data_IF_835741146777
#
_entry.id   IF_835741146777
#
_cell.length_a   1.000
_cell.length_b   1.000
_cell.length_c   1.000
_cell.angle_alpha   90.00
_cell.angle_beta   90.00
_cell.angle_gamma   90.00
#
_symmetry.space_group_name_H-M   'P 1'
#
loop_
_entity.id
_entity.type
_entity.pdbx_description
1 polymer ?
#
# COMPACT_ATOMS: atom_id res chain seq x y z
N UNK A 1 -54.35 -26.52 7.04
CA UNK A 1 -54.64 -27.30 8.20
C UNK A 1 -54.07 -26.29 9.20
N UNK A 2 -54.86 -25.57 9.88
CA UNK A 2 -54.08 -24.83 11.18
C UNK A 2 -53.50 -24.95 12.02
N UNK A 3 -51.88 -25.24 12.70
CA UNK A 3 -51.69 -26.11 13.78
C UNK A 3 -52.20 -24.81 14.59
N UNK A 4 -53.02 -25.08 15.78
CA UNK A 4 -53.42 -23.81 16.85
C UNK A 4 -52.44 -24.28 18.34
N UNK A 5 -52.11 -25.98 18.24
CA UNK A 5 -50.69 -25.87 19.26
C UNK A 5 -49.64 -26.54 18.85
N UNK A 6 -48.63 -26.32 19.02
CA UNK A 6 -47.34 -26.34 18.49
C UNK A 6 -46.06 -26.97 19.37
N UNK A 7 -46.52 -27.22 20.60
CA UNK A 7 -45.48 -27.15 21.71
C UNK A 7 -44.26 -25.87 21.90
N UNK A 8 -44.60 -24.56 21.43
CA UNK A 8 -43.62 -23.60 21.11
C UNK A 8 -42.14 -23.94 19.95
N UNK A 9 -43.01 -24.68 19.30
CA UNK A 9 -42.00 -24.67 18.30
C UNK A 9 -41.89 -23.51 16.75
N UNK A 10 -42.99 -23.25 16.72
CA UNK A 10 -42.70 -21.63 16.08
C UNK A 10 -42.31 -20.68 16.76
N UNK A 11 -42.80 -20.54 17.96
CA UNK A 11 -41.94 -19.63 18.81
C UNK A 11 -40.36 -19.97 18.80
N UNK A 12 -40.12 -21.40 18.75
CA UNK A 12 -38.41 -21.24 18.76
C UNK A 12 -37.76 -21.21 17.07
N UNK A 13 -38.82 -21.40 16.46
CA UNK A 13 -37.90 -21.05 14.98
C UNK A 13 -37.90 -19.78 14.74
N UNK A 14 -39.13 -18.81 15.12
CA UNK A 14 -38.97 -17.57 15.15
C UNK A 14 -37.43 -16.62 16.19
N UNK A 15 -37.21 -17.58 17.29
CA UNK A 15 -35.78 -17.15 17.71
C UNK A 15 -34.88 -17.45 17.41
N UNK A 16 -34.90 -18.73 16.80
CA UNK A 16 -33.73 -18.91 15.80
C UNK A 16 -33.35 -18.13 14.36
N UNK A 17 -34.50 -18.23 13.80
CA UNK A 17 -34.37 -17.10 12.87
C UNK A 17 -33.85 -15.42 13.37
N UNK A 18 -34.44 -14.95 14.18
CA UNK A 18 -33.66 -13.94 15.04
C UNK A 18 -32.46 -13.81 15.65
N UNK A 19 -31.87 -14.85 16.03
CA UNK A 19 -30.73 -14.69 16.30
C UNK A 19 -29.72 -15.01 14.96
N UNK A 20 -30.38 -15.83 13.76
CA UNK A 20 -29.26 -16.17 12.44
C UNK A 20 -29.27 -14.54 11.40
N UNK A 21 -30.67 -14.31 12.00
CA UNK A 21 -30.84 -12.33 11.49
C UNK A 21 -29.66 -11.22 11.84
N UNK A 22 -29.20 -11.36 13.14
CA UNK A 22 -28.66 -10.84 14.11
C UNK A 22 -26.98 -11.22 13.97
N UNK A 23 -26.82 -12.38 13.98
CA UNK A 23 -25.45 -12.95 13.89
C UNK A 23 -24.94 -12.54 11.97
N UNK A 24 -25.96 -12.38 10.81
CA UNK A 24 -25.82 -11.49 9.85
C UNK A 24 -26.04 -10.63 9.77
N UNK A 25 -26.26 -10.21 10.75
CA UNK A 25 -25.62 -8.48 10.59
C UNK A 25 -24.70 -8.44 11.46
N UNK A 26 -24.15 -8.87 12.44
CA UNK A 26 -22.97 -8.48 12.74
C UNK A 26 -21.22 -9.20 12.07
N UNK A 27 -22.06 -9.77 11.40
CA UNK A 27 -21.27 -10.26 10.39
C UNK A 27 -20.71 -9.36 9.18
N UNK A 28 -21.73 -8.66 8.85
CA UNK A 28 -22.33 -7.74 7.70
C UNK A 28 -21.21 -6.42 8.36
N UNK A 29 -21.68 -6.12 9.55
CA UNK A 29 -21.03 -5.03 10.18
C UNK A 29 -19.28 -5.06 10.88
N UNK A 30 -18.92 -6.37 10.96
CA UNK A 30 -17.64 -6.73 10.86
C UNK A 30 -17.15 -6.67 9.74
N UNK A 31 -17.82 -7.29 8.86
CA UNK A 31 -16.57 -7.37 6.87
C UNK A 31 -16.95 -5.61 6.91
N UNK A 32 -17.85 -4.71 7.34
CA UNK A 32 -17.74 -3.47 6.78
C UNK A 32 -16.10 -2.58 7.62
N UNK A 33 -16.57 -2.90 8.76
CA UNK A 33 -15.46 -2.17 9.60
C UNK A 33 -13.95 -2.76 9.31
N UNK A 34 -13.97 -4.07 8.83
CA UNK A 34 -12.62 -4.50 8.26
C UNK A 34 -12.10 -3.82 6.93
N UNK A 35 -12.92 -3.51 6.16
CA UNK A 35 -12.78 -3.07 4.71
C UNK A 35 -12.63 -1.58 5.01
N UNK A 36 -13.21 -1.12 5.98
CA UNK A 36 -12.73 0.13 6.09
C UNK A 36 -11.20 0.59 6.50
N UNK A 37 -11.45 0.17 7.63
CA UNK A 37 -9.93 -0.15 8.26
C UNK A 37 -8.41 -0.35 7.31
N UNK A 38 -8.92 -1.25 6.42
CA UNK A 38 -8.18 -1.96 5.01
C UNK A 38 -8.28 -0.86 3.82
N UNK A 39 -9.27 0.04 3.66
CA UNK A 39 -8.75 0.92 2.91
C UNK A 39 -7.97 2.12 4.08
N UNK A 40 -8.11 2.70 5.13
CA UNK A 40 -7.80 3.72 5.47
C UNK A 40 -6.30 3.53 5.81
N UNK A 41 -5.77 2.22 6.18
CA UNK A 41 -4.69 1.63 5.97
C UNK A 41 -3.50 1.89 5.02
N UNK A 42 -4.28 1.55 3.40
CA UNK A 42 -3.94 1.69 2.13
C UNK A 42 -3.81 3.14 2.03
N UNK A 43 -4.55 4.05 2.00
CA UNK A 43 -4.37 5.63 1.68
C UNK A 43 -3.48 6.18 3.03
N UNK A 44 -3.39 5.82 4.15
CA UNK A 44 -2.00 5.70 5.19
C UNK A 44 -0.82 5.54 4.29
N UNK A 45 -0.64 4.63 3.93
CA UNK A 45 0.49 3.67 3.12
C UNK A 45 1.00 4.30 1.64
N UNK A 46 0.36 4.58 1.24
CA UNK A 46 0.47 5.50 -0.48
C UNK A 46 0.48 6.96 0.34
N UNK A 47 0.03 7.79 1.22
CA UNK A 47 0.61 8.57 1.62
C UNK A 47 2.49 8.85 2.28
N UNK A 48 2.74 7.99 2.67
CA UNK A 48 3.65 7.61 3.10
C UNK A 48 4.65 7.42 2.44
N UNK A 49 4.33 6.51 1.12
CA UNK A 49 5.21 6.13 -0.10
C UNK A 49 5.02 7.42 -0.72
N UNK A 50 4.32 8.42 -0.89
CA UNK A 50 4.52 9.63 -1.60
C UNK A 50 6.05 10.33 -1.13
N UNK A 51 5.42 10.70 0.13
CA UNK A 51 6.56 11.32 1.12
C UNK A 51 8.30 10.62 1.33
N UNK A 52 8.45 9.03 0.53
CA UNK A 52 9.13 8.45 0.51
C UNK A 52 10.12 8.73 -0.77
N UNK A 53 9.27 8.83 -1.57
CA UNK A 53 9.39 9.20 -2.98
C UNK A 53 10.49 10.66 -3.02
N UNK A 54 9.67 11.59 -2.49
CA UNK A 54 9.91 12.78 -2.38
C UNK A 54 11.41 12.93 -1.83
N UNK A 55 11.74 11.89 -0.51
CA UNK A 55 13.04 12.37 0.28
C UNK A 55 14.01 11.56 -1.05
N UNK A 56 13.36 10.54 -1.58
CA UNK A 56 13.96 9.52 -2.49
C UNK A 56 14.87 9.99 -3.88
N UNK A 57 14.09 11.51 -4.69
CA UNK A 57 14.14 11.83 -5.29
C UNK A 57 15.64 13.21 -4.84
N UNK A 58 15.42 13.72 -3.44
CA UNK A 58 16.29 14.44 -3.35
C UNK A 58 17.92 13.27 -2.75
N UNK A 59 17.71 12.07 -2.43
CA UNK A 59 18.68 11.18 -2.49
C UNK A 59 19.19 11.24 -3.42
N UNK A 60 18.95 11.15 -4.66
CA UNK A 60 19.36 10.96 -5.88
C UNK A 60 20.15 12.23 -6.06
N UNK A 61 19.79 13.13 -5.71
CA UNK A 61 20.30 14.24 -6.79
C UNK A 61 20.96 14.66 -5.42
N UNK A 62 21.79 14.54 -4.23
CA UNK A 62 22.54 14.26 -3.36
C UNK A 62 23.66 13.56 -3.76
N UNK A 63 22.91 12.22 -4.07
CA UNK A 63 24.26 11.22 -4.74
C UNK A 63 24.68 11.65 -6.11
N UNK A 64 24.16 12.04 -7.12
CA UNK A 64 25.05 12.63 -8.22
C UNK A 64 25.92 14.43 -7.83
N UNK A 65 25.26 15.07 -6.75
CA UNK A 65 26.17 15.97 -6.58
C UNK A 65 27.53 15.71 -6.00
N UNK A 66 27.45 14.46 -5.35
CA UNK A 66 28.36 13.35 -4.78
C UNK A 66 29.30 13.06 -5.35
N UNK A 67 28.98 12.35 -6.73
CA UNK A 67 30.13 11.61 -7.98
C UNK A 67 30.31 12.59 -8.33
N UNK A 68 30.39 13.90 -9.10
CA UNK A 68 30.08 15.07 -9.20
C UNK A 68 31.63 15.33 -8.65
N UNK A 69 30.95 15.77 -7.34
CA UNK A 69 32.39 16.08 -6.38
C UNK A 69 33.86 15.42 -6.52
N UNK A 70 33.49 14.06 -5.98
CA UNK A 70 34.01 12.87 -6.28
C UNK A 70 35.22 12.62 -7.97
N UNK A 71 34.41 13.05 -8.59
CA UNK A 71 34.98 12.57 -10.07
C UNK A 71 35.90 14.07 -10.48
N UNK A 72 35.67 15.38 -9.80
CA UNK A 72 36.43 16.37 -9.67
C UNK A 72 37.40 16.20 -8.89
N UNK A 73 37.65 15.78 -7.70
CA UNK A 73 38.67 15.32 -7.03
C UNK A 73 39.76 13.62 -7.60
N UNK A 74 39.37 13.28 -8.20
CA UNK A 74 39.84 11.92 -8.80
C UNK A 74 40.80 13.05 -9.59
N UNK A 75 40.56 13.75 -10.37
CA UNK A 75 40.95 13.88 -11.89
C UNK A 75 41.90 14.79 -11.27
N UNK A 76 41.78 15.54 -10.14
CA UNK A 76 43.08 16.46 -9.46
C UNK A 76 44.46 15.42 -8.37
N UNK A 77 44.21 13.93 -8.46
CA UNK A 77 44.92 13.26 -7.65
C UNK A 77 44.61 13.28 -6.32
N UNK A 78 43.50 13.95 -5.81
CA UNK A 78 42.83 13.90 -4.36
C UNK A 78 42.03 12.44 -3.76
N UNK A 79 41.42 11.61 -4.54
CA UNK A 79 40.66 10.87 -4.12
C UNK A 79 41.72 9.73 -5.24
N UNK A 80 41.45 8.00 -4.81
CA UNK A 80 41.73 6.94 -5.35
C UNK A 80 40.25 6.67 -6.30
N UNK A 81 40.87 5.84 -7.36
CA UNK A 81 39.62 5.35 -8.15
C UNK A 81 38.35 4.39 -7.65
N UNK A 82 38.87 3.80 -6.10
CA UNK A 82 38.15 3.12 -5.18
C UNK A 82 37.07 4.42 -4.81
N UNK A 83 37.44 5.33 -4.36
CA UNK A 83 36.23 6.74 -3.94
C UNK A 83 35.73 6.77 -5.14
N UNK A 84 35.87 7.15 -6.26
CA UNK A 84 34.96 7.14 -7.28
C UNK A 84 33.91 6.07 -7.78
N UNK A 85 34.07 5.23 -7.71
CA UNK A 85 33.78 3.54 -7.78
C UNK A 85 32.90 3.52 -6.80
N UNK A 86 32.69 3.99 -5.43
CA UNK A 86 31.86 3.90 -4.09
C UNK A 86 31.10 4.70 -4.59
N UNK A 87 31.58 6.39 -4.68
CA UNK A 87 30.37 7.26 -5.04
C UNK A 87 29.34 6.78 -6.63
N UNK A 88 30.02 5.94 -7.42
CA UNK A 88 29.06 5.60 -8.62
C UNK A 88 27.97 4.63 -8.19
N UNK A 89 28.42 3.88 -7.20
CA UNK A 89 27.69 2.68 -6.62
C UNK A 89 26.79 3.52 -6.12
N UNK A 90 26.62 4.36 -5.03
CA UNK A 90 25.80 5.19 -4.40
C UNK A 90 25.09 5.98 -4.88
N UNK A 91 25.17 6.22 -5.84
CA UNK A 91 24.40 7.00 -7.36
C UNK A 91 23.41 5.88 -7.61
N UNK A 92 24.02 4.72 -7.99
CA UNK A 92 23.22 3.57 -8.55
C UNK A 92 22.12 2.94 -7.35
N UNK A 93 22.61 2.76 -6.20
CA UNK A 93 21.58 2.41 -5.18
C UNK A 93 20.59 3.35 -4.59
N UNK A 94 20.88 4.21 -4.69
CA UNK A 94 19.77 5.52 -4.81
C UNK A 94 18.65 5.61 -5.85
N UNK A 95 19.36 5.55 -7.37
CA UNK A 95 18.39 5.36 -8.35
C UNK A 95 17.62 4.38 -7.93
N UNK A 96 17.49 2.89 -8.02
CA UNK A 96 17.01 1.83 -8.09
C UNK A 96 16.15 1.91 -6.65
N UNK A 97 16.86 2.87 -5.19
CA UNK A 97 15.69 2.90 -4.25
C UNK A 97 14.72 3.69 -5.14
N UNK A 98 14.26 4.89 -5.31
CA UNK A 98 13.53 5.79 -6.09
C UNK A 98 12.72 4.90 -7.04
N UNK A 99 13.16 4.69 -8.34
CA UNK A 99 12.62 3.68 -8.78
C UNK A 99 11.40 2.73 -8.40
N UNK A 100 12.06 1.67 -7.39
CA UNK A 100 11.62 0.70 -6.37
C UNK A 100 10.57 1.20 -5.43
N UNK A 101 10.62 2.85 -5.01
CA UNK A 101 9.50 3.27 -4.53
C UNK A 101 8.32 3.12 -5.07
N UNK A 102 8.12 3.76 -6.68
CA UNK A 102 7.69 4.03 -7.52
C UNK A 102 6.94 2.95 -7.87
N UNK A 103 7.22 1.81 -7.94
CA UNK A 103 6.48 1.15 -8.31
C UNK A 103 5.46 -0.10 -7.76
N UNK A 104 6.09 0.57 -5.66
CA UNK A 104 5.63 0.52 -4.61
C UNK A 104 4.38 1.01 -4.60
N UNK A 105 4.47 2.21 -4.90
CA UNK A 105 3.63 3.19 -5.12
C UNK A 105 2.15 2.89 -6.16
N UNK A 106 2.65 2.55 -7.18
CA UNK A 106 1.39 2.08 -8.04
C UNK A 106 0.91 0.68 -7.60
N UNK A 107 1.98 -0.50 -7.24
CA UNK A 107 1.20 -1.59 -6.33
C UNK A 107 0.31 -1.11 -5.54
N UNK A 108 0.39 -0.16 -4.24
CA UNK A 108 -0.39 0.25 -3.66
C UNK A 108 -1.63 0.87 -3.62
N UNK A 109 -1.37 1.38 -4.92
CA UNK A 109 -2.96 2.37 -6.05
C UNK A 109 -3.42 0.99 -6.24
N UNK A 110 -3.07 0.32 -6.91
CA UNK A 110 -3.88 -1.00 -7.77
C UNK A 110 -4.56 -1.71 -6.21
N UNK A 111 -3.56 -2.16 -5.25
CA UNK A 111 -4.50 -2.78 -3.99
C UNK A 111 -5.16 -1.76 -3.52
N UNK A 112 -5.57 -0.31 -3.42
CA UNK A 112 -6.50 0.69 -3.08
C UNK A 112 -8.02 0.34 -4.02
N UNK A 113 -7.55 0.54 -5.32
CA UNK A 113 -8.63 0.49 -6.04
C UNK A 113 -9.57 -0.86 -6.31
N UNK A 114 -8.47 -1.91 -5.85
CA UNK A 114 -9.32 -3.65 -5.64
C UNK A 114 -10.24 -3.67 -4.56
N UNK A 115 -9.54 -3.35 -2.95
CA UNK A 115 -10.18 -3.15 -1.85
C UNK A 115 -11.47 -2.32 -1.95
N UNK A 116 -11.18 -0.88 -2.54
CA UNK A 116 -12.46 -0.03 -3.30
C UNK A 116 -13.81 -0.58 -3.64
N UNK A 117 -13.28 -1.63 -4.29
CA UNK A 117 -14.46 -2.41 -5.78
C UNK A 117 -14.60 -1.50 -6.98
N UNK A 118 -13.52 -0.40 -7.52
CA UNK A 118 -13.10 0.28 -8.36
C UNK A 118 -12.32 -1.05 -9.48
N UNK A 119 -12.72 -0.47 -10.85
CA UNK A 119 -12.38 -1.68 -12.23
C UNK A 119 -10.78 -0.88 -12.32
N UNK A 120 -9.78 -2.04 -11.67
CA UNK A 120 -8.54 -1.68 -11.94
C UNK A 120 -8.34 -1.25 -13.37
N UNK A 121 -8.65 -1.81 -14.55
CA UNK A 121 -8.61 -1.77 -15.68
C UNK A 121 -9.05 -0.66 -16.28
N UNK A 122 -10.47 0.14 -15.60
CA UNK A 122 -10.27 1.67 -15.81
C UNK A 122 -9.66 2.84 -15.92
N UNK A 123 -8.84 2.46 -14.54
CA UNK A 123 -8.02 3.62 -14.67
C UNK A 123 -6.20 3.19 -15.24
N UNK A 124 -5.67 2.17 -15.42
CA UNK A 124 -4.70 1.88 -16.31
C UNK A 124 -4.95 2.27 -17.44
N UNK A 125 -5.23 3.39 -17.99
CA UNK A 125 -5.23 3.59 -19.53
C UNK A 125 -4.26 4.52 -19.53
N UNK A 126 -3.15 3.96 -20.17
CA UNK A 126 -1.96 5.06 -20.66
C UNK A 126 -1.68 6.52 -20.47
#
# INVERSE_FOLDING_TARGET
>A
RWKIFDFFATSKMSQASKIALDEARLNLEYKKRENETKLKNLQNEIATLSSKIASLNEYVKASELALRASYEKYNSGLLGYSDLLEALSQKFDAISLFEGAKDELEIKKAEYFFESGESILERIRD
#
